data_IF_974366681272
#
_entry.id   IF_974366681272
#
_cell.length_a   1.000
_cell.length_b   1.000
_cell.length_c   1.000
_cell.angle_alpha   90.00
_cell.angle_beta   90.00
_cell.angle_gamma   90.00
#
_symmetry.space_group_name_H-M   'P 1'
#
loop_
_entity.id
_entity.type
_entity.pdbx_description
1 polymer ?
#
# COMPACT_ATOMS: atom_id res chain seq x y z
N UNK A 1 24.00 12.71 38.72
CA UNK A 1 23.43 10.71 38.91
C UNK A 1 22.42 10.78 37.71
N UNK A 2 23.36 9.54 36.92
CA UNK A 2 23.08 9.42 35.41
C UNK A 2 22.03 8.15 35.60
N UNK A 3 20.68 7.89 35.26
CA UNK A 3 20.38 6.65 35.44
C UNK A 3 19.93 6.19 34.07
N UNK A 4 21.13 5.31 33.26
CA UNK A 4 21.18 4.10 32.72
C UNK A 4 20.00 3.32 32.34
N UNK A 5 18.81 3.41 31.50
CA UNK A 5 17.66 1.95 31.40
C UNK A 5 18.44 1.24 30.37
N UNK A 6 18.88 0.04 30.41
CA UNK A 6 19.07 -0.64 29.53
C UNK A 6 18.31 -1.12 28.67
N UNK A 7 18.46 -1.45 27.14
CA UNK A 7 17.53 -2.31 26.50
C UNK A 7 18.20 -3.41 26.19
N UNK A 8 17.55 -4.39 26.61
CA UNK A 8 17.90 -5.68 26.16
C UNK A 8 16.71 -6.48 25.35
N UNK A 9 17.60 -6.83 24.22
CA UNK A 9 17.37 -8.05 23.60
C UNK A 9 15.98 -8.77 22.85
N UNK A 10 16.06 -8.60 21.60
CA UNK A 10 14.71 -9.14 20.73
C UNK A 10 15.96 -10.02 20.08
N UNK A 11 17.41 -10.78 19.82
CA UNK A 11 17.92 -11.42 18.95
C UNK A 11 16.77 -12.79 17.90
N UNK A 12 16.36 -12.44 17.04
CA UNK A 12 15.85 -13.76 16.56
C UNK A 12 16.97 -14.20 15.82
N UNK A 13 18.03 -14.98 15.52
CA UNK A 13 18.49 -16.53 14.53
C UNK A 13 18.04 -16.39 13.59
N UNK A 14 18.67 -16.29 12.31
CA UNK A 14 18.67 -17.08 11.27
C UNK A 14 20.08 -17.46 10.66
N UNK A 15 20.29 -18.66 11.23
CA UNK A 15 20.74 -19.56 10.83
C UNK A 15 21.54 -19.91 9.13
N UNK A 16 22.40 -19.53 8.98
CA UNK A 16 22.93 -19.81 7.62
C UNK A 16 23.48 -21.25 7.19
N UNK A 17 22.28 -21.85 6.77
CA UNK A 17 22.83 -23.51 6.14
C UNK A 17 22.89 -23.23 4.74
N UNK A 18 23.95 -23.44 4.26
CA UNK A 18 25.11 -23.32 2.63
C UNK A 18 24.71 -25.10 2.80
N UNK A 19 23.57 -25.26 1.47
CA UNK A 19 23.92 -26.38 1.29
C UNK A 19 23.66 -26.76 -0.26
N UNK A 20 25.04 -26.39 -1.20
CA UNK A 20 25.21 -27.13 -2.43
C UNK A 20 24.16 -27.99 -2.78
N UNK A 21 22.95 -27.58 -4.32
CA UNK A 21 22.46 -28.29 -4.85
C UNK A 21 22.80 -28.17 -6.31
N UNK A 22 22.66 -29.13 -6.53
CA UNK A 22 23.12 -29.51 -8.05
C UNK A 22 22.42 -29.07 -9.12
N UNK A 23 22.82 -28.78 -9.76
CA UNK A 23 21.82 -28.46 -11.12
C UNK A 23 21.47 -29.45 -11.97
N UNK A 24 19.97 -29.41 -11.68
CA UNK A 24 18.92 -30.02 -12.54
C UNK A 24 17.93 -29.12 -13.40
N UNK A 25 18.06 -28.89 -14.50
CA UNK A 25 17.49 -28.28 -15.21
C UNK A 25 16.07 -28.34 -15.41
N UNK A 26 15.25 -27.85 -14.45
CA UNK A 26 13.94 -27.97 -14.39
C UNK A 26 13.39 -26.73 -14.79
N UNK A 27 12.36 -27.02 -16.21
CA UNK A 27 11.34 -25.60 -16.89
C UNK A 27 11.53 -24.81 -15.71
N UNK A 28 11.46 -23.66 -15.40
CA UNK A 28 10.72 -22.26 -14.49
C UNK A 28 9.29 -22.51 -14.84
N UNK A 29 8.68 -23.19 -14.04
CA UNK A 29 7.04 -22.84 -14.26
C UNK A 29 6.68 -21.59 -13.32
N UNK A 30 6.34 -20.83 -14.42
CA UNK A 30 6.20 -18.97 -14.05
C UNK A 30 4.65 -19.38 -13.51
N UNK A 31 5.01 -19.78 -11.95
CA UNK A 31 3.64 -20.23 -11.31
C UNK A 31 3.58 -18.74 -10.13
N UNK A 32 4.18 -18.08 -10.44
CA UNK A 32 3.93 -16.65 -9.34
C UNK A 32 3.44 -15.34 -9.72
N UNK A 33 2.06 -16.13 -10.01
CA UNK A 33 0.94 -15.32 -10.44
C UNK A 33 0.21 -14.74 -8.84
N UNK A 34 0.93 -13.96 -7.88
CA UNK A 34 0.03 -13.88 -6.62
C UNK A 34 -1.62 -14.02 -6.89
N UNK A 35 -2.34 -14.53 -5.83
CA UNK A 35 -3.50 -13.96 -5.72
C UNK A 35 -3.97 -12.74 -5.99
N UNK A 36 -5.14 -12.14 -6.88
CA UNK A 36 -5.38 -10.74 -7.05
C UNK A 36 -5.97 -10.30 -5.49
N UNK A 37 -5.37 -9.00 -5.63
CA UNK A 37 -5.29 -7.81 -4.89
C UNK A 37 -6.41 -7.36 -4.46
N UNK A 38 -7.15 -8.09 -3.70
CA UNK A 38 -8.39 -7.45 -3.11
C UNK A 38 -7.95 -5.90 -2.14
N UNK A 39 -9.19 -4.96 -2.09
CA UNK A 39 -9.68 -3.80 -1.36
C UNK A 39 -8.97 -3.80 0.33
N UNK A 40 -9.36 -5.08 0.89
CA UNK A 40 -8.51 -5.22 2.23
C UNK A 40 -7.35 -5.51 2.36
N UNK A 41 -6.17 -5.88 0.95
CA UNK A 41 -5.09 -6.20 1.04
C UNK A 41 -4.34 -4.86 0.92
N UNK A 42 -4.77 -4.17 0.30
CA UNK A 42 -4.47 -2.57 0.17
C UNK A 42 -4.36 -1.91 1.46
N UNK A 43 -5.56 -1.94 2.19
CA UNK A 43 -6.22 -1.31 3.23
C UNK A 43 -5.38 -1.61 4.25
N UNK A 44 -4.81 -3.10 4.10
CA UNK A 44 -3.81 -3.64 5.73
C UNK A 44 -2.40 -3.40 5.09
N UNK A 45 -2.10 -3.33 3.70
CA UNK A 45 -0.70 -2.78 3.23
C UNK A 45 -0.23 -1.09 3.82
N UNK A 46 -1.53 -0.60 3.58
CA UNK A 46 -1.38 0.91 4.05
C UNK A 46 -0.88 0.74 5.28
N UNK A 47 -2.02 0.23 6.41
CA UNK A 47 -1.99 0.55 7.46
C UNK A 47 -0.50 -0.33 7.83
N UNK A 48 -0.02 -1.35 7.42
CA UNK A 48 1.03 -1.50 8.12
C UNK A 48 2.18 -0.65 7.45
N UNK A 49 2.06 0.08 6.11
CA UNK A 49 3.48 0.85 5.87
C UNK A 49 3.50 1.91 6.92
N UNK A 50 2.49 2.75 6.97
CA UNK A 50 2.56 3.92 8.22
C UNK A 50 2.36 3.73 9.41
N UNK A 51 1.92 2.39 10.40
CA UNK A 51 2.14 1.95 11.31
C UNK A 51 0.78 2.58 12.16
N UNK A 52 -0.41 2.64 11.13
CA UNK A 52 -1.62 2.90 11.78
C UNK A 52 -2.33 2.39 12.82
N UNK A 53 -2.51 2.96 13.97
CA UNK A 53 -4.05 2.12 14.58
C UNK A 53 -4.91 1.85 14.34
N UNK A 54 -5.94 1.68 14.72
CA UNK A 54 -7.84 1.80 14.60
C UNK A 54 -7.80 3.27 14.91
N UNK A 55 -7.93 3.66 15.85
CA UNK A 55 -8.24 4.95 16.06
C UNK A 55 -7.54 6.29 15.12
N UNK A 56 -6.37 5.56 14.45
CA UNK A 56 -5.82 6.68 13.61
C UNK A 56 -6.47 6.43 12.21
N UNK A 57 -7.00 5.16 11.95
CA UNK A 57 -7.81 4.92 10.43
C UNK A 57 -9.57 5.41 10.91
N UNK A 58 -9.88 5.19 11.96
CA UNK A 58 -11.21 6.06 12.04
C UNK A 58 -11.25 7.61 11.58
N UNK A 59 -10.02 8.02 12.55
CA UNK A 59 -9.36 9.43 11.88
C UNK A 59 -9.36 10.11 10.71
N UNK A 60 -9.06 9.26 10.05
CA UNK A 60 -8.71 9.02 8.39
C UNK A 60 -9.92 9.01 7.86
N UNK A 61 -10.97 8.53 8.36
CA UNK A 61 -11.93 8.15 7.25
C UNK A 61 -12.90 9.56 8.20
N UNK A 62 -12.81 10.38 8.90
CA UNK A 62 -13.54 10.95 9.69
C UNK A 62 -13.02 12.25 8.84
N UNK A 63 -11.47 12.35 8.80
CA UNK A 63 -11.26 13.38 7.84
C UNK A 63 -11.84 12.98 6.20
N UNK A 64 -12.41 12.77 5.86
CA UNK A 64 -13.49 12.63 4.36
C UNK A 64 -14.87 12.41 4.73
N UNK A 65 -15.06 13.02 5.81
CA UNK A 65 -16.44 13.37 6.70
C UNK A 65 -17.05 12.40 6.50
N UNK A 66 -16.67 10.71 6.22
CA UNK A 66 -17.18 9.41 6.92
C UNK A 66 -17.17 9.43 8.02
N UNK A 67 -18.30 8.43 8.85
CA UNK A 67 -18.28 7.61 10.01
C UNK A 67 -18.24 6.54 9.59
N UNK A 68 -17.57 5.77 10.41
CA UNK A 68 -17.29 4.01 10.34
C UNK A 68 -16.84 3.56 11.64
N UNK A 69 -17.03 2.46 12.27
CA UNK A 69 -16.91 1.90 13.30
C UNK A 69 -15.92 1.31 13.47
N UNK A 70 -15.39 0.96 14.86
CA UNK A 70 -14.27 0.40 15.05
C UNK A 70 -14.17 -1.42 14.61
N UNK A 71 -15.64 -2.13 14.52
CA UNK A 71 -15.66 -2.86 14.22
C UNK A 71 -16.03 -3.34 13.11
N UNK A 72 -16.25 -1.97 11.96
CA UNK A 72 -16.25 -1.95 10.30
C UNK A 72 -14.54 -2.11 10.17
N UNK A 73 -13.85 -1.66 10.61
CA UNK A 73 -12.32 -1.42 10.32
C UNK A 73 -11.63 -2.47 10.75
N UNK A 74 -11.90 -3.43 12.07
CA UNK A 74 -11.60 -4.57 12.19
C UNK A 74 -11.88 -6.11 11.63
N UNK A 75 -13.16 -5.64 10.78
CA UNK A 75 -13.91 -6.21 9.77
C UNK A 75 -12.85 -6.32 8.55
N UNK A 76 -12.79 -4.89 8.23
CA UNK A 76 -11.86 -5.04 6.80
C UNK A 76 -10.74 -5.33 6.94
N UNK A 77 -9.97 -5.43 8.42
CA UNK A 77 -8.25 -5.74 8.67
C UNK A 77 -7.87 -7.03 8.44
N UNK A 78 -9.11 -8.02 8.79
CA UNK A 78 -9.17 -9.47 8.63
C UNK A 78 -8.31 -10.00 7.51
N UNK A 79 -8.14 -11.44 7.75
CA UNK A 79 -7.95 -11.91 6.03
C UNK A 79 -9.64 -12.87 6.02
N UNK A 80 -9.77 -13.45 4.48
CA UNK A 80 -10.97 -13.40 4.30
C UNK A 80 -11.95 -15.35 5.16
N UNK A 81 -10.04 -15.62 5.63
CA UNK A 81 -10.59 -16.93 6.33
C UNK A 81 -11.09 -16.92 7.56
N UNK A 82 -10.60 -15.74 8.14
CA UNK A 82 -10.86 -14.96 9.68
C UNK A 82 -12.39 -15.08 10.31
N UNK A 83 -12.98 -15.19 11.30
CA UNK A 83 -14.09 -14.91 11.75
C UNK A 83 -14.71 -13.13 11.94
N UNK A 84 -15.82 -13.43 11.10
CA UNK A 84 -16.10 -12.17 11.16
C UNK A 84 -15.50 -10.94 10.01
N UNK A 85 -14.61 -11.81 8.92
CA UNK A 85 -14.12 -10.79 8.06
C UNK A 85 -15.48 -9.92 7.50
N UNK A 86 -15.20 -8.94 7.06
CA UNK A 86 -16.21 -8.04 5.97
C UNK A 86 -14.80 -7.39 4.75
N UNK A 87 -15.81 -7.67 3.41
CA UNK A 87 -15.55 -7.29 2.67
C UNK A 87 -15.29 -5.36 2.15
N UNK A 88 -13.89 -5.12 1.94
CA UNK A 88 -14.08 -3.29 1.78
C UNK A 88 -14.36 -3.19 0.52
N UNK A 89 -15.29 -2.37 0.30
CA UNK A 89 -16.14 -2.18 -1.04
C UNK A 89 -14.62 -0.90 -1.78
N UNK A 90 -15.16 -0.83 -3.17
CA UNK A 90 -14.30 0.20 -4.15
C UNK A 90 -14.69 1.72 -3.15
N UNK A 91 -15.90 2.02 -2.98
CA UNK A 91 -16.22 3.06 -2.58
C UNK A 91 -15.45 3.40 -1.15
N UNK A 92 -15.74 1.86 -0.05
CA UNK A 92 -15.02 2.20 1.29
C UNK A 92 -13.53 2.91 0.92
N UNK A 93 -12.72 2.29 0.18
CA UNK A 93 -11.30 2.43 -0.20
C UNK A 93 -11.24 3.28 -1.00
N UNK A 94 -12.37 3.63 -1.34
CA UNK A 94 -11.66 5.41 -2.16
C UNK A 94 -11.86 7.11 -1.06
N UNK A 95 -13.18 6.21 -0.24
CA UNK A 95 -13.35 7.37 0.90
C UNK A 95 -12.11 7.16 1.99
N UNK A 96 -11.72 6.22 2.20
CA UNK A 96 -10.37 6.21 2.56
C UNK A 96 -9.00 6.66 2.25
N UNK A 97 -8.73 6.54 1.11
CA UNK A 97 -7.56 7.28 -0.18
C UNK A 97 -7.89 8.88 0.03
N UNK A 98 -8.76 9.29 0.07
CA UNK A 98 -9.61 10.84 -0.08
C UNK A 98 -8.86 11.06 1.76
N UNK A 99 -9.36 10.34 2.56
CA UNK A 99 -8.98 10.66 3.84
C UNK A 99 -7.32 10.55 4.21
N UNK A 100 -6.83 9.61 3.57
CA UNK A 100 -5.74 10.08 3.45
C UNK A 100 -4.61 10.99 2.67
N UNK A 101 -5.35 11.38 1.72
CA UNK A 101 -4.91 12.75 1.18
C UNK A 101 -5.25 14.05 2.12
N UNK A 102 -6.27 13.93 2.90
CA UNK A 102 -6.36 14.80 3.83
C UNK A 102 -5.68 14.89 4.73
N UNK A 103 -5.13 13.78 5.18
CA UNK A 103 -4.45 14.14 6.42
C UNK A 103 -2.92 13.89 6.09
N UNK A 104 -2.05 13.86 4.78
CA UNK A 104 -1.14 14.54 4.30
C UNK A 104 -0.73 15.59 3.76
N UNK A 105 -1.70 16.16 3.23
CA UNK A 105 -2.35 17.06 2.34
C UNK A 105 -2.22 18.51 3.28
N UNK A 106 -3.10 18.17 4.39
CA UNK A 106 -4.48 19.19 4.70
C UNK A 106 -5.88 19.17 3.75
N UNK A 107 -6.91 19.14 4.82
CA UNK A 107 -8.04 19.49 4.33
C UNK A 107 -8.51 20.37 2.96
N UNK A 108 -8.61 20.03 2.12
CA UNK A 108 -9.22 21.94 1.15
C UNK A 108 -10.19 22.56 1.73
N UNK A 109 -10.54 23.92 1.26
CA UNK A 109 -11.57 23.95 1.72
C UNK A 109 -12.88 23.82 0.42
N UNK A 110 -14.31 23.66 0.73
CA UNK A 110 -14.79 22.94 -0.29
C UNK A 110 -15.56 21.95 0.36
N UNK A 111 -16.54 21.36 -1.01
CA UNK A 111 -17.07 20.18 -0.67
C UNK A 111 -16.19 18.90 -1.14
N UNK A 112 -16.04 17.91 -0.29
CA UNK A 112 -15.29 16.74 -0.82
C UNK A 112 -14.86 16.09 -2.01
N UNK A 113 -14.26 15.48 -2.45
CA UNK A 113 -14.42 15.05 -3.74
C UNK A 113 -15.33 13.96 -3.32
N UNK A 114 -16.14 13.43 -4.78
CA UNK A 114 -17.08 12.21 -4.72
C UNK A 114 -16.06 11.36 -4.73
N UNK A 115 -16.52 9.91 -3.93
CA UNK A 115 -15.54 8.90 -3.79
C UNK A 115 -15.61 8.20 -4.87
N UNK A 116 -15.06 7.31 -5.58
CA UNK A 116 -15.11 6.46 -6.91
C UNK A 116 -16.10 5.51 -6.25
N UNK A 117 -17.36 5.12 -7.54
CA UNK A 117 -17.75 3.65 -7.37
C UNK A 117 -17.17 2.19 -7.81
N UNK A 118 -16.09 2.96 -8.37
CA UNK A 118 -15.34 1.35 -9.19
C UNK A 118 -13.84 1.97 -9.07
N UNK A 119 -12.88 1.42 -8.28
CA UNK A 119 -11.64 1.70 -7.88
C UNK A 119 -10.98 0.57 -9.02
N UNK A 120 -9.96 1.72 -9.99
CA UNK A 120 -8.99 0.70 -10.44
C UNK A 120 -7.36 0.82 -10.15
N UNK A 121 -6.63 -0.01 -10.43
CA UNK A 121 -4.87 0.53 -9.61
C UNK A 121 -4.50 1.67 -9.79
N UNK A 122 -4.85 2.11 -10.89
CA UNK A 122 -4.18 3.23 -11.52
C UNK A 122 -4.71 4.45 -10.73
N UNK A 123 -6.28 4.39 -10.39
CA UNK A 123 -6.95 5.78 -9.48
C UNK A 123 -6.19 5.70 -8.12
N UNK A 124 -6.17 4.11 -7.50
CA UNK A 124 -5.13 4.31 -6.21
C UNK A 124 -4.03 4.60 -6.17
N UNK A 125 -3.21 4.43 -7.17
CA UNK A 125 -1.75 4.62 -7.66
C UNK A 125 -1.52 5.99 -7.92
N UNK A 126 -2.85 6.63 -8.38
CA UNK A 126 -3.06 8.32 -8.20
C UNK A 126 -3.29 9.30 -7.27
N UNK A 127 -4.11 8.13 -6.41
CA UNK A 127 -4.67 8.92 -5.10
C UNK A 127 -2.97 8.78 -4.12
N UNK A 128 -2.37 7.78 -4.10
CA UNK A 128 -1.63 7.79 -3.65
C UNK A 128 -0.16 8.51 -3.34
N UNK A 129 0.23 8.74 -5.25
CA UNK A 129 0.96 10.09 -5.52
C UNK A 129 0.71 11.05 -4.81
N UNK A 130 -0.67 11.77 -5.11
CA UNK A 130 -0.99 12.93 -4.82
C UNK A 130 -0.85 12.60 -2.82
N UNK A 131 -1.10 12.40 -2.39
CA UNK A 131 -1.02 12.10 -0.78
C UNK A 131 -0.07 12.03 -0.44
N UNK A 132 1.04 11.19 -0.59
CA UNK A 132 2.02 11.15 -0.41
C UNK A 132 3.42 12.97 -1.03
N UNK A 133 2.98 12.97 -1.96
CA UNK A 133 3.30 14.26 -2.76
C UNK A 133 4.70 13.47 -3.86
N UNK A 134 4.41 12.46 -3.91
CA UNK A 134 5.57 12.01 -5.47
C UNK A 134 5.32 12.58 -5.88
N UNK A 135 7.00 12.48 -7.04
CA UNK A 135 7.46 13.14 -7.97
C UNK A 135 7.37 12.20 -8.86
N UNK A 136 7.27 11.87 -10.13
CA UNK A 136 7.71 10.47 -10.76
C UNK A 136 9.10 9.78 -10.98
N UNK A 137 10.41 10.60 -9.96
CA UNK A 137 11.43 10.03 -9.94
C UNK A 137 11.01 9.25 -8.42
N UNK A 138 10.71 10.01 -7.74
CA UNK A 138 10.31 9.08 -5.83
C UNK A 138 9.57 8.21 -6.70
N UNK A 139 8.18 7.93 -7.04
CA UNK A 139 7.75 6.58 -7.52
C UNK A 139 8.49 5.48 -7.76
N UNK A 140 9.46 5.55 -9.10
CA UNK A 140 10.18 4.90 -9.50
C UNK A 140 11.48 4.63 -8.49
N UNK A 141 11.89 4.94 -7.70
CA UNK A 141 12.70 4.92 -6.76
C UNK A 141 11.82 4.57 -5.60
N UNK A 142 11.01 4.15 -5.24
CA UNK A 142 9.77 3.59 -4.13
C UNK A 142 10.00 2.25 -4.72
N UNK A 143 9.56 2.24 -6.20
CA UNK A 143 9.50 0.84 -6.81
C UNK A 143 10.74 0.19 -6.59
N UNK A 144 11.78 0.43 -7.00
CA UNK A 144 12.90 -0.11 -7.09
C UNK A 144 13.52 -0.89 -5.96
N UNK A 145 12.89 0.18 -4.65
CA UNK A 145 12.67 -0.34 -3.44
C UNK A 145 12.64 -1.71 -3.29
N UNK A 146 11.68 -2.25 -3.39
CA UNK A 146 10.37 -3.13 -3.78
C UNK A 146 10.83 -4.05 -5.26
N UNK A 147 12.21 -4.23 -6.11
CA UNK A 147 12.56 -4.65 -7.05
C UNK A 147 11.97 -4.56 -8.40
N UNK A 148 11.38 -3.51 -8.31
CA UNK A 148 9.90 -3.60 -9.43
C UNK A 148 11.09 -2.42 -10.22
N UNK A 149 11.03 -2.69 -11.16
CA UNK A 149 11.93 -1.81 -12.31
C UNK A 149 10.62 -1.47 -13.26
N UNK A 150 10.67 0.05 -13.60
CA UNK A 150 9.75 0.39 -14.41
C UNK A 150 10.31 1.93 -15.15
N UNK A 151 10.34 1.82 -16.50
CA UNK A 151 10.87 3.06 -17.30
C UNK A 151 9.67 4.52 -16.73
N UNK A 152 10.13 5.48 -17.15
CA UNK A 152 9.63 7.11 -16.70
C UNK A 152 8.29 6.96 -17.59
N UNK A 153 8.80 6.25 -19.07
CA UNK A 153 7.74 6.24 -20.11
C UNK A 153 6.43 5.20 -19.48
N UNK A 154 6.56 4.36 -19.30
CA UNK A 154 5.68 3.25 -18.67
C UNK A 154 5.11 3.52 -17.30
N UNK A 155 6.02 4.28 -16.14
CA UNK A 155 5.40 4.63 -15.35
C UNK A 155 4.18 6.21 -15.66
N UNK A 156 4.44 7.27 -16.65
CA UNK A 156 3.42 7.88 -17.14
C UNK A 156 2.46 7.54 -17.50
N UNK A 157 2.33 6.15 -18.51
CA UNK A 157 1.44 5.27 -18.93
C UNK A 157 -0.29 5.31 -17.98
N UNK A 158 0.53 4.91 -16.61
CA UNK A 158 -0.47 4.74 -15.69
C UNK A 158 -1.41 6.01 -15.33
N UNK A 159 -1.05 7.10 -15.70
CA UNK A 159 -1.87 8.38 -15.25
C UNK A 159 -2.63 9.13 -16.44
N UNK A 160 -2.16 8.43 -17.49
CA UNK A 160 -2.82 8.61 -18.56
C UNK A 160 -4.87 8.86 -18.28
N UNK A 161 -5.24 9.58 -19.81
CA UNK A 161 -6.86 9.07 -19.14
C UNK A 161 -7.04 7.69 -19.97
N UNK A 162 -8.13 6.86 -19.64
CA UNK A 162 -8.11 5.15 -19.86
C UNK A 162 -8.38 5.61 -21.84
N UNK A 163 -9.11 5.90 -22.29
CA UNK A 163 -9.36 6.68 -23.93
C UNK A 163 -8.05 6.80 -24.76
N UNK A 164 -6.83 7.19 -23.90
CA UNK A 164 -5.69 7.53 -24.69
C UNK A 164 -4.88 6.13 -25.31
N UNK A 165 -4.39 6.34 -26.42
CA UNK A 165 -4.50 5.44 -27.14
C UNK A 165 -2.77 4.61 -26.25
N UNK A 166 -1.56 5.39 -25.58
CA UNK A 166 -0.74 5.03 -24.77
C UNK A 166 -1.20 4.56 -23.15
N UNK A 167 -2.31 4.79 -22.78
CA UNK A 167 -3.27 3.95 -21.46
C UNK A 167 -2.48 2.63 -21.40
N UNK A 168 -1.90 2.63 -20.01
CA UNK A 168 -1.63 1.03 -19.90
C UNK A 168 -2.50 0.98 -18.24
N UNK A 169 -2.64 -0.84 -18.26
CA UNK A 169 -3.63 -0.41 -16.78
C UNK A 169 -2.37 -0.97 -15.58
N UNK A 170 -2.71 -0.29 -14.92
CA UNK A 170 -1.66 -1.28 -13.37
C UNK A 170 -1.48 -1.96 -13.24
N UNK A 171 -0.96 -3.75 -13.36
CA UNK A 171 -1.13 -5.16 -12.84
C UNK A 171 -1.06 -4.87 -11.31
N UNK A 172 -1.50 -5.65 -10.65
CA UNK A 172 -1.70 -5.94 -9.12
C UNK A 172 -0.38 -5.87 -8.43
N UNK A 173 0.55 -6.89 -9.42
CA UNK A 173 2.48 -6.89 -9.24
C UNK A 173 2.99 -5.65 -9.09
N UNK A 174 2.05 -4.46 -9.56
CA UNK A 174 2.94 -2.98 -9.91
C UNK A 174 2.50 -2.38 -8.97
N UNK A 175 1.56 -2.39 -8.40
CA UNK A 175 0.60 -2.40 -7.24
C UNK A 175 1.15 -2.36 -5.52
N UNK A 176 1.22 -3.73 -5.30
CA UNK A 176 1.93 -4.60 -4.57
C UNK A 176 3.03 -4.37 -4.22
N UNK A 177 4.19 -3.87 -5.96
CA UNK A 177 5.52 -3.71 -5.24
C UNK A 177 5.54 -2.10 -4.81
N UNK A 178 4.55 -1.54 -5.23
CA UNK A 178 4.51 0.19 -4.51
C UNK A 178 4.11 0.37 -3.45
N UNK A 179 2.94 -0.42 -2.90
CA UNK A 179 2.82 -0.32 -1.44
C UNK A 179 3.85 -1.24 -0.36
N UNK A 180 4.34 -1.98 -1.10
CA UNK A 180 5.80 -2.56 0.04
C UNK A 180 7.10 -1.66 -0.37
N UNK A 181 7.28 -0.88 -1.38
CA UNK A 181 8.28 -0.03 -1.31
C UNK A 181 7.98 1.12 -0.46
N UNK A 182 6.91 2.09 -0.30
CA UNK A 182 6.12 2.95 0.92
C UNK A 182 6.64 2.14 2.13
N UNK A 183 6.17 0.99 2.49
CA UNK A 183 6.68 0.48 3.58
C UNK A 183 7.71 0.29 4.02
N UNK A 184 8.90 0.04 3.32
CA UNK A 184 10.42 0.04 3.28
C UNK A 184 10.94 1.09 4.14
N UNK A 185 10.20 2.49 2.85
CA UNK A 185 10.71 4.17 2.91
C UNK A 185 9.98 4.32 4.86
N UNK A 186 9.16 4.02 4.66
CA UNK A 186 8.09 4.72 6.02
C UNK A 186 8.86 4.31 7.33
N UNK A 187 8.91 3.01 7.20
CA UNK A 187 10.05 2.29 8.37
C UNK A 187 11.59 2.16 8.03
N UNK A 188 12.03 2.42 7.51
CA UNK A 188 13.39 2.69 7.17
C UNK A 188 14.26 3.26 8.89
N UNK A 189 14.45 2.65 9.48
CA UNK A 189 15.65 3.88 10.41
C UNK A 189 16.12 4.67 10.41
N UNK A 190 15.49 6.41 10.98
CA UNK A 190 16.54 7.34 10.72
C UNK A 190 17.25 6.91 11.13
N UNK A 191 18.42 7.16 10.40
CA UNK A 191 20.02 7.12 10.69
C UNK A 191 20.70 8.36 10.80
#
# INVERSE_FOLDING_TARGET
MVIRKNLAHCAHPWAIRNRQARHTNTPLCNSAQGSPMNNNDILRSLRYAFAWNEAKMLAIFGLAEHRVTAEQISGWLKKEDEPGYQPCSDTQLAIFLNGVINEKRGKKEGPQPVPEQRLTNNIILRKLKIALNLKDEDMLATLAQAEVRLSKHELSAFFRRPDHPHYRECKDQILRGFLKGVGLKCRAPLD
#
